data_IF_468987359826
#
_entry.id   IF_468987359826
#
_cell.length_a   1.000
_cell.length_b   1.000
_cell.length_c   1.000
_cell.angle_alpha   90.00
_cell.angle_beta   90.00
_cell.angle_gamma   90.00
#
_symmetry.space_group_name_H-M   'P 1'
#
loop_
_entity.id
_entity.type
_entity.pdbx_description
1 polymer ?
#
# COMPACT_ATOMS: atom_id res chain seq x y z
N UNK A 1 85.95 -1.61 13.28
CA UNK A 1 85.22 -0.69 12.51
C UNK A 1 84.01 -1.69 10.92
N UNK A 2 83.14 -1.59 10.97
CA UNK A 2 81.53 -1.46 10.31
C UNK A 2 80.66 -1.19 10.87
N UNK A 3 80.54 0.04 10.76
CA UNK A 3 79.11 0.52 10.81
C UNK A 3 77.68 0.21 10.56
N UNK A 4 76.89 -0.75 10.78
CA UNK A 4 75.90 -1.11 10.34
C UNK A 4 74.41 -0.08 10.54
N UNK A 5 74.18 0.21 10.18
CA UNK A 5 72.83 1.19 10.31
C UNK A 5 71.31 0.32 10.18
N UNK A 6 70.98 -0.16 10.86
CA UNK A 6 69.83 -0.22 10.83
C UNK A 6 68.77 0.53 10.93
N UNK A 7 68.10 0.89 9.70
CA UNK A 7 66.96 1.57 9.34
C UNK A 7 65.85 1.00 9.82
N UNK A 8 64.69 1.70 11.05
CA UNK A 8 63.67 1.14 11.41
C UNK A 8 62.62 2.37 10.19
N UNK A 9 62.29 0.57 9.33
CA UNK A 9 60.78 1.61 8.57
C UNK A 9 59.81 1.37 9.54
N UNK A 10 59.45 2.76 10.01
CA UNK A 10 57.98 2.54 10.90
C UNK A 10 57.20 2.58 9.72
N UNK A 11 56.64 1.63 9.26
CA UNK A 11 54.86 1.12 8.34
C UNK A 11 53.53 1.91 9.50
N UNK A 12 54.03 3.08 8.84
CA UNK A 12 52.53 3.68 9.47
C UNK A 12 51.86 3.49 8.59
N UNK A 13 50.92 2.39 8.59
CA UNK A 13 49.40 1.88 8.26
C UNK A 13 48.57 2.89 8.91
N UNK A 14 48.22 3.60 7.34
CA UNK A 14 46.89 4.82 7.44
C UNK A 14 45.89 3.64 7.74
N UNK A 15 45.41 3.71 9.12
CA UNK A 15 43.94 3.01 9.19
C UNK A 15 42.95 3.84 8.25
N UNK A 16 42.62 3.47 7.12
CA UNK A 16 41.46 3.95 6.20
C UNK A 16 40.31 3.78 7.37
N UNK A 17 40.04 4.95 7.85
CA UNK A 17 38.73 4.82 8.61
C UNK A 17 37.62 4.50 7.37
N UNK A 18 37.09 3.60 7.38
CA UNK A 18 35.88 3.13 6.76
C UNK A 18 34.81 4.32 6.65
N UNK A 19 34.07 5.24 5.47
CA UNK A 19 33.30 6.13 5.71
C UNK A 19 31.86 5.89 6.38
N UNK A 20 31.64 6.29 7.70
CA UNK A 20 30.13 5.76 8.28
C UNK A 20 29.23 5.90 7.51
N UNK A 21 28.37 4.93 7.40
CA UNK A 21 27.16 5.10 6.38
C UNK A 21 26.49 6.03 6.37
N UNK A 22 25.83 7.11 5.83
CA UNK A 22 24.83 8.26 5.96
C UNK A 22 23.61 7.20 6.69
N UNK A 23 22.96 7.92 7.85
CA UNK A 23 22.25 7.50 8.26
C UNK A 23 21.09 7.62 7.42
N UNK A 24 20.97 8.46 5.92
CA UNK A 24 19.58 8.82 5.33
C UNK A 24 19.57 7.43 4.60
N UNK A 25 20.67 6.89 3.69
CA UNK A 25 20.81 5.80 3.08
C UNK A 25 20.55 4.85 3.92
N UNK A 26 21.11 4.53 5.23
CA UNK A 26 20.17 3.21 6.64
C UNK A 26 19.34 3.16 6.35
N UNK A 27 18.21 4.47 6.20
CA UNK A 27 16.53 4.76 6.68
C UNK A 27 16.13 4.49 5.00
N UNK A 28 16.54 4.27 4.20
CA UNK A 28 16.01 4.27 2.61
C UNK A 28 16.01 2.67 2.78
N UNK A 29 17.25 2.17 3.02
CA UNK A 29 17.52 0.87 2.64
C UNK A 29 16.71 -0.27 3.45
N UNK A 30 16.54 0.35 5.31
CA UNK A 30 15.95 -0.28 6.04
C UNK A 30 13.98 -0.35 5.18
N UNK A 31 13.53 0.71 4.86
CA UNK A 31 12.44 0.83 4.35
C UNK A 31 12.26 -0.08 3.04
N UNK A 32 13.27 0.39 2.33
CA UNK A 32 12.65 -0.66 1.00
C UNK A 32 12.68 -1.83 1.54
N UNK A 33 13.93 -2.65 2.43
CA UNK A 33 13.82 -3.99 3.03
C UNK A 33 12.42 -4.58 3.47
N UNK A 34 11.86 -3.51 4.40
CA UNK A 34 10.88 -4.03 4.74
C UNK A 34 9.42 -3.74 3.98
N UNK A 35 9.26 -2.69 2.88
CA UNK A 35 8.36 -3.00 1.82
C UNK A 35 8.80 -4.23 0.68
N UNK A 36 9.88 -4.53 0.55
CA UNK A 36 9.83 -5.69 0.09
C UNK A 36 9.56 -6.91 0.31
N UNK A 37 9.69 -7.08 2.23
CA UNK A 37 9.41 -8.55 2.72
C UNK A 37 7.84 -8.14 2.49
N UNK A 38 7.11 -7.39 2.95
CA UNK A 38 5.82 -7.56 2.62
C UNK A 38 5.25 -7.68 0.83
N UNK A 39 5.72 -7.03 -0.34
CA UNK A 39 5.96 -7.81 -1.40
C UNK A 39 6.11 -9.18 -1.83
N UNK A 40 6.72 -9.41 -1.17
CA UNK A 40 7.30 -11.25 -1.24
C UNK A 40 6.31 -11.95 -0.44
N UNK A 41 6.47 -11.40 1.09
CA UNK A 41 5.29 -12.43 1.95
C UNK A 41 6.32 -12.93 2.96
N UNK A 42 7.36 -12.60 3.02
CA UNK A 42 8.40 -12.58 3.96
C UNK A 42 8.74 -12.72 5.58
N UNK A 43 7.37 -13.47 6.02
CA UNK A 43 7.09 -13.05 7.18
C UNK A 43 8.21 -13.11 8.13
N UNK A 44 9.11 -13.86 8.29
CA UNK A 44 9.98 -13.58 9.13
C UNK A 44 10.83 -12.01 9.41
N UNK A 45 10.72 -11.99 8.35
CA UNK A 45 11.50 -10.56 7.97
C UNK A 45 10.61 -9.53 8.88
N UNK A 46 9.59 -9.52 8.13
CA UNK A 46 8.30 -8.42 8.91
C UNK A 46 8.41 -8.60 10.29
N UNK A 47 8.44 -9.89 11.00
CA UNK A 47 8.77 -10.21 12.67
C UNK A 47 9.71 -9.45 13.05
N UNK A 48 10.39 -9.51 12.17
CA UNK A 48 11.61 -8.61 13.23
C UNK A 48 11.95 -7.15 13.26
N UNK A 49 10.84 -6.15 11.93
CA UNK A 49 10.71 -5.12 11.93
C UNK A 49 9.76 -4.57 13.29
N UNK A 50 8.99 -5.52 13.20
CA UNK A 50 7.56 -5.28 13.98
C UNK A 50 8.37 -5.42 15.71
N UNK A 51 8.89 -6.02 15.52
CA UNK A 51 9.68 -6.52 17.16
C UNK A 51 10.79 -5.20 17.50
N UNK A 52 11.55 -4.97 16.74
CA UNK A 52 11.94 -3.64 16.63
C UNK A 52 11.59 -2.71 16.96
N UNK A 53 10.04 -2.56 16.62
CA UNK A 53 9.33 -1.34 16.48
C UNK A 53 9.03 -0.38 15.58
N UNK A 54 9.73 -1.09 14.88
CA UNK A 54 9.61 -0.08 13.13
C UNK A 54 8.25 0.70 13.01
N UNK A 55 8.40 1.92 12.42
CA UNK A 55 7.23 2.54 11.43
C UNK A 55 6.71 1.76 10.52
N UNK A 56 5.26 1.12 11.12
CA UNK A 56 4.83 0.24 9.94
C UNK A 56 4.23 0.83 9.16
N UNK A 57 3.73 2.09 9.23
CA UNK A 57 3.44 2.72 7.99
C UNK A 57 4.07 3.67 6.92
N UNK A 58 5.54 3.49 7.39
CA UNK A 58 6.44 3.41 6.01
C UNK A 58 5.95 3.24 4.41
N UNK A 59 5.80 4.43 4.31
CA UNK A 59 5.50 4.13 2.24
C UNK A 59 6.68 4.64 1.47
N UNK A 60 6.82 3.84 0.45
CA UNK A 60 7.40 4.38 -0.50
C UNK A 60 7.44 5.33 -1.53
N UNK A 61 7.94 5.85 -2.89
CA UNK A 61 7.67 7.06 -3.20
C UNK A 61 6.59 6.82 -3.92
N UNK A 62 5.76 5.96 -4.32
CA UNK A 62 4.41 5.92 -5.01
C UNK A 62 3.34 5.67 -3.73
N UNK A 63 3.30 5.47 -2.47
CA UNK A 63 2.78 5.44 -1.30
C UNK A 63 2.21 4.49 -0.88
N UNK A 64 3.19 3.62 -1.47
CA UNK A 64 2.61 1.96 -0.97
C UNK A 64 3.08 1.32 -0.01
N UNK A 65 2.28 1.04 1.08
CA UNK A 65 2.70 0.45 3.23
C UNK A 65 2.72 -0.79 2.73
N UNK A 66 3.20 -1.37 3.53
CA UNK A 66 3.46 -2.94 3.65
C UNK A 66 2.31 -3.27 3.72
N UNK A 67 0.71 -3.30 4.28
CA UNK A 67 -0.45 -3.84 4.33
C UNK A 67 -0.70 -3.62 2.91
N UNK A 68 -0.43 -2.47 2.50
CA UNK A 68 -1.01 -2.05 0.81
C UNK A 68 -0.54 -3.63 0.06
N UNK A 69 1.45 -3.43 -0.39
CA UNK A 69 2.04 -4.56 -0.63
C UNK A 69 0.83 -5.87 -0.59
N UNK A 70 1.72 -6.07 0.97
CA UNK A 70 1.25 -7.70 1.06
C UNK A 70 -0.63 -8.16 1.08
N UNK A 71 -1.35 -6.73 0.96
CA UNK A 71 -2.69 -7.75 0.22
C UNK A 71 -2.73 -7.78 -1.08
N UNK A 72 -1.95 -6.87 -1.68
CA UNK A 72 -2.23 -6.78 -3.39
C UNK A 72 -1.47 -7.57 -3.58
N UNK A 73 -0.26 -8.74 -2.77
CA UNK A 73 0.23 -9.72 -3.60
C UNK A 73 -0.38 -10.76 -3.03
N UNK A 74 -1.42 -11.07 -2.39
CA UNK A 74 -2.03 -12.27 -1.42
C UNK A 74 -1.77 -12.79 -0.53
N UNK A 75 -0.57 -12.47 0.11
CA UNK A 75 0.30 -12.56 1.55
C UNK A 75 -0.66 -12.17 3.00
N UNK A 76 -1.81 -13.58 2.84
CA UNK A 76 -2.60 -13.19 4.41
C UNK A 76 -1.77 -13.27 5.39
N UNK A 77 -0.68 -14.30 5.93
CA UNK A 77 -0.56 -14.12 6.83
C UNK A 77 0.71 -12.85 7.61
N UNK A 78 1.33 -12.38 6.37
CA UNK A 78 1.74 -11.00 6.47
C UNK A 78 1.10 -9.76 6.78
N UNK A 79 -0.54 -9.33 6.06
CA UNK A 79 -1.23 -8.94 6.53
C UNK A 79 -1.84 -8.83 8.01
N UNK A 80 -2.43 -10.53 8.49
CA UNK A 80 -2.77 -10.41 9.68
C UNK A 80 -1.59 -10.56 10.90
N UNK A 81 -0.12 -10.51 10.52
CA UNK A 81 1.18 -9.87 11.25
C UNK A 81 0.93 -8.54 11.21
N UNK A 82 0.67 -7.51 10.35
CA UNK A 82 0.68 -6.33 9.96
C UNK A 82 -0.63 -5.91 10.95
N UNK A 83 -1.41 -5.91 10.62
CA UNK A 83 -2.64 -5.80 11.55
C UNK A 83 -3.06 -5.78 12.91
N UNK A 84 -2.08 -7.35 13.43
CA UNK A 84 -1.93 -7.24 14.83
C UNK A 84 -0.78 -6.63 15.39
N UNK A 85 0.00 -6.29 14.20
CA UNK A 85 0.94 -5.05 15.68
C UNK A 85 0.86 -3.41 14.71
N UNK A 86 -0.47 -3.39 14.65
CA UNK A 86 -1.29 -2.38 14.97
C UNK A 86 -0.47 -0.76 13.44
N UNK A 87 -0.64 -1.45 11.94
CA UNK A 87 -0.45 -1.07 10.82
C UNK A 87 -1.84 -0.11 10.38
N UNK A 88 -1.82 0.57 10.14
CA UNK A 88 -2.96 1.55 9.56
C UNK A 88 -3.62 1.16 8.33
N UNK A 89 -4.93 0.29 8.88
CA UNK A 89 -5.39 -0.11 7.55
C UNK A 89 -6.31 1.20 6.75
N UNK A 90 -6.11 1.92 6.98
CA UNK A 90 -6.63 3.34 6.31
C UNK A 90 -5.55 4.06 5.29
N UNK A 91 -4.37 3.79 5.04
CA UNK A 91 -3.57 4.56 4.21
C UNK A 91 -4.23 4.15 3.40
N UNK A 92 -3.51 5.17 2.39
CA UNK A 92 -3.67 5.28 0.80
C UNK A 92 -2.53 5.06 -0.08
N UNK A 93 -2.25 4.55 -1.29
CA UNK A 93 -1.35 4.53 -2.24
C UNK A 93 -1.38 6.10 -2.70
N UNK A 94 -0.38 6.35 -3.45
CA UNK A 94 -0.42 7.72 -4.08
C UNK A 94 -1.50 8.15 -4.73
N UNK A 95 -2.09 7.11 -5.85
CA UNK A 95 -4.01 7.28 -6.16
C UNK A 95 -4.97 7.21 -5.28
N UNK A 96 -4.58 7.35 -4.37
CA UNK A 96 -5.59 7.09 -2.79
C UNK A 96 -5.98 5.88 -2.56
N UNK A 97 -5.64 5.11 -3.85
CA UNK A 97 -6.39 3.26 -2.98
C UNK A 97 -5.55 2.72 -2.04
N UNK A 98 -6.65 2.09 -1.05
CA UNK A 98 -6.64 1.44 -0.12
C UNK A 98 -5.95 0.17 -0.17
N UNK A 99 -5.87 -0.96 0.92
CA UNK A 99 -5.15 -1.65 1.14
C UNK A 99 -6.60 -2.70 0.47
N UNK A 100 -7.62 -2.57 0.88
CA UNK A 100 -8.98 -3.38 0.80
C UNK A 100 -9.30 -3.29 -0.43
N UNK A 101 -8.94 -2.07 -1.59
CA UNK A 101 -8.86 -2.00 -2.79
C UNK A 101 -7.97 -2.49 -3.89
N UNK A 102 -6.89 -2.93 -3.54
CA UNK A 102 -5.71 -3.30 -3.78
C UNK A 102 -6.20 -5.05 -3.94
N UNK A 103 -6.53 -5.32 -2.43
CA UNK A 103 -7.58 -6.97 -1.87
C UNK A 103 -8.33 -7.72 -3.66
N UNK A 104 -9.24 -6.46 -2.78
CA UNK A 104 -10.61 -6.59 -4.17
C UNK A 104 -10.26 -6.66 -5.75
N UNK A 105 -9.32 -5.71 -6.32
CA UNK A 105 -8.80 -5.48 -7.37
C UNK A 105 -8.10 -7.28 -7.94
N UNK A 106 -7.37 -7.26 -7.13
CA UNK A 106 -6.24 -9.13 -7.04
C UNK A 106 -7.39 -10.24 -7.18
N UNK A 107 -8.58 -10.10 -6.62
CA UNK A 107 -9.66 -11.36 -6.19
C UNK A 107 -8.90 -11.75 -5.20
N UNK A 108 -8.56 -11.15 -3.96
CA UNK A 108 -7.59 -11.60 -2.46
C UNK A 108 -8.96 -11.51 -1.76
N UNK A 109 -10.10 -12.67 -2.00
CA UNK A 109 -11.07 -12.83 -1.28
C UNK A 109 -10.88 -12.75 -0.04
N UNK A 110 -10.35 -13.63 0.76
CA UNK A 110 -10.22 -13.78 2.24
C UNK A 110 -9.08 -12.50 2.68
N UNK A 111 -8.40 -11.79 1.80
CA UNK A 111 -7.72 -10.31 2.47
C UNK A 111 -8.71 -9.21 2.59
N UNK A 112 -9.34 -9.45 1.58
CA UNK A 112 -10.70 -8.07 1.53
C UNK A 112 -11.41 -8.06 2.71
N UNK A 113 -11.92 -9.52 3.17
CA UNK A 113 -13.04 -10.37 4.17
C UNK A 113 -12.35 -9.29 5.13
N UNK A 114 -10.60 -9.52 5.59
CA UNK A 114 -10.10 -9.62 7.48
C UNK A 114 -10.19 -7.35 6.94
N UNK A 115 -9.80 -6.90 6.12
CA UNK A 115 -9.88 -5.13 5.71
C UNK A 115 -11.03 -4.85 5.75
N UNK A 116 -11.93 -5.27 5.79
CA UNK A 116 -13.53 -4.80 5.53
C UNK A 116 -13.90 -4.78 7.23
N UNK A 117 -13.42 -5.87 7.84
CA UNK A 117 -13.69 -5.55 9.31
C UNK A 117 -12.67 -4.91 10.44
N UNK A 118 -11.65 -4.25 9.71
CA UNK A 118 -10.97 -3.06 10.25
C UNK A 118 -11.78 -1.68 10.58
N UNK A 119 -10.99 -1.07 11.18
CA UNK A 119 -12.10 0.30 11.53
C UNK A 119 -11.83 1.58 10.54
N UNK A 120 -11.73 1.29 9.39
CA UNK A 120 -11.17 2.12 8.04
C UNK A 120 -13.07 2.66 7.70
N UNK A 121 -13.71 4.08 7.31
CA UNK A 121 -14.18 4.28 6.78
C UNK A 121 -14.58 3.55 5.45
N UNK A 122 -15.97 2.89 5.55
CA UNK A 122 -16.57 2.13 4.35
C UNK A 122 -16.40 2.67 3.18
N UNK A 123 -16.90 4.09 3.01
CA UNK A 123 -17.04 5.06 2.01
C UNK A 123 -15.52 5.81 1.16
N UNK A 124 -14.43 5.22 2.41
CA UNK A 124 -13.09 6.19 1.27
C UNK A 124 -12.86 6.00 0.48
N UNK A 125 -12.57 6.96 -0.55
CA UNK A 125 -12.42 7.35 -1.69
C UNK A 125 -11.12 7.42 -2.22
N UNK A 126 -10.84 6.60 -3.34
CA UNK A 126 -9.36 7.41 -4.18
C UNK A 126 -9.50 8.54 -4.87
N UNK A 127 -8.47 9.05 -5.56
CA UNK A 127 -8.12 9.97 -5.99
C UNK A 127 -9.37 10.16 -7.01
N UNK A 128 -9.90 9.01 -8.10
CA UNK A 128 -10.63 9.57 -9.04
C UNK A 128 -12.06 9.19 -8.42
N UNK A 129 -12.36 9.10 -7.07
CA UNK A 129 -13.38 9.72 -6.71
C UNK A 129 -14.57 7.88 -6.33
N UNK A 130 -13.37 6.59 -6.25
CA UNK A 130 -13.91 5.23 -6.47
C UNK A 130 -13.92 4.54 -4.85
N UNK A 131 -14.91 4.09 -4.25
CA UNK A 131 -15.10 3.69 -3.76
C UNK A 131 -14.55 1.85 -3.18
N UNK A 132 -14.37 1.23 -2.17
CA UNK A 132 -14.29 -0.06 -1.97
C UNK A 132 -15.43 -1.11 -2.50
N UNK A 133 -16.60 -0.42 -2.68
CA UNK A 133 -18.22 -0.78 -3.34
C UNK A 133 -17.86 -0.77 -4.55
N UNK A 134 -18.01 0.24 -5.36
CA UNK A 134 -17.45 0.16 -6.92
C UNK A 134 -16.43 -0.33 -7.12
N UNK A 135 -15.14 -0.59 -6.48
CA UNK A 135 -14.10 -1.82 -7.11
C UNK A 135 -14.74 -3.17 -6.63
N UNK A 136 -15.58 -3.96 -5.94
CA UNK A 136 -16.51 -4.62 -6.01
C UNK A 136 -17.36 -4.85 -6.84
N UNK A 137 -17.95 -3.43 -7.28
CA UNK A 137 -18.97 -3.93 -8.19
C UNK A 137 -18.24 -3.99 -9.66
N UNK A 138 -17.07 -3.11 -9.79
CA UNK A 138 -16.59 -3.17 -11.24
C UNK A 138 -16.16 -4.90 -11.91
N UNK A 139 -15.32 -5.06 -10.30
CA UNK A 139 -14.58 -6.31 -11.24
C UNK A 139 -15.81 -7.72 -10.50
N UNK A 140 -16.78 -7.39 -10.55
CA UNK A 140 -17.67 -8.41 -10.24
C UNK A 140 -17.23 -9.47 -9.10
N UNK A 141 -17.38 -8.42 -7.49
CA UNK A 141 -16.81 -9.43 -6.21
C UNK A 141 -18.09 -9.39 -5.72
N UNK A 142 -19.58 -9.95 -6.57
CA UNK A 142 -20.69 -10.00 -5.92
C UNK A 142 -20.97 -9.96 -4.32
N UNK A 143 -20.49 -10.86 -4.06
CA UNK A 143 -20.66 -11.50 -2.98
C UNK A 143 -19.42 -10.37 -1.46
N UNK A 144 -18.63 -9.35 -1.95
CA UNK A 144 -17.72 -8.69 -1.29
C UNK A 144 -18.77 -7.50 -1.14
N UNK A 145 -19.37 -6.83 -2.44
CA UNK A 145 -20.03 -6.12 -3.14
C UNK A 145 -21.70 -6.24 -1.75
N UNK A 146 -22.08 -7.24 -1.74
CA UNK A 146 -23.37 -7.56 -0.97
C UNK A 146 -22.82 -7.24 0.57
N UNK A 147 -21.62 -8.01 0.92
CA UNK A 147 -21.18 -7.56 2.54
C UNK A 147 -20.34 -5.78 2.53
N UNK A 148 -20.30 -4.88 1.77
CA UNK A 148 -19.99 -3.86 1.81
C UNK A 148 -21.52 -2.97 2.02
N UNK A 149 -22.32 -3.50 1.38
CA UNK A 149 -23.86 -2.80 1.79
C UNK A 149 -24.49 -3.32 3.09
N UNK A 150 -23.80 -4.43 3.33
CA UNK A 150 -24.29 -5.18 4.01
C UNK A 150 -23.83 -4.06 5.86
N UNK A 151 -22.79 -3.49 5.53
CA UNK A 151 -21.74 -2.59 6.54
C UNK A 151 -21.91 -1.19 6.59
N UNK A 152 -22.95 -0.52 5.47
CA UNK A 152 -23.72 0.50 5.26
C UNK A 152 -22.53 0.84 4.42
N UNK A 153 -21.88 0.57 3.27
CA UNK A 153 -21.61 1.54 1.78
C UNK A 153 -22.44 2.23 1.45
N UNK A 154 -22.45 3.18 0.78
CA UNK A 154 -23.01 3.90 0.01
C UNK A 154 -23.24 3.65 -1.28
N UNK A 155 -24.20 3.15 -1.81
CA UNK A 155 -23.96 2.67 -3.21
C UNK A 155 -24.14 3.55 -4.30
N UNK A 156 -24.96 4.77 -3.93
CA UNK A 156 -25.72 5.92 -4.65
C UNK A 156 -24.06 7.18 -4.91
N UNK A 157 -22.49 6.83 -4.39
CA UNK A 157 -21.53 7.37 -4.36
C UNK A 157 -21.37 7.47 -5.72
N UNK A 158 -21.14 8.49 -6.80
CA UNK A 158 -20.59 8.62 -7.69
C UNK A 158 -19.02 8.96 -7.82
N UNK A 159 -18.37 8.15 -9.01
CA UNK A 159 -16.52 8.56 -9.01
C UNK A 159 -16.66 9.62 -9.92
N UNK A 160 -15.34 9.95 -10.36
CA UNK A 160 -15.32 11.11 -11.11
C UNK A 160 -15.81 11.08 -12.60
N UNK A 161 -16.51 10.45 -12.92
CA UNK A 161 -16.96 9.98 -14.42
C UNK A 161 -18.30 9.91 -13.90
N UNK A 162 -19.29 10.42 -12.92
CA UNK A 162 -20.58 9.77 -12.67
C UNK A 162 -20.91 8.59 -12.22
N UNK A 163 -20.23 7.19 -12.41
CA UNK A 163 -20.65 6.04 -12.19
C UNK A 163 -20.26 5.87 -10.51
N UNK A 164 -21.72 5.02 -10.43
CA UNK A 164 -22.40 4.66 -8.98
C UNK A 164 -21.97 2.73 -8.98
N UNK A 165 -21.95 2.43 -7.92
CA UNK A 165 -21.23 0.78 -7.65
C UNK A 165 -22.64 0.00 -8.38
N UNK A 166 -24.05 0.59 -8.27
CA UNK A 166 -24.79 0.15 -9.18
C UNK A 166 -24.94 0.01 -10.35
N UNK A 167 -24.43 1.13 -10.86
CA UNK A 167 -24.16 1.56 -12.74
C UNK A 167 -23.22 0.12 -12.94
N UNK A 168 -21.99 0.13 -12.06
CA UNK A 168 -20.60 -0.42 -12.37
C UNK A 168 -21.23 -2.10 -12.06
N UNK A 169 -22.04 -2.50 -11.38
CA UNK A 169 -22.42 -4.16 -11.53
C UNK A 169 -23.08 -4.02 -12.68
N UNK A 170 -23.80 -3.33 -13.25
CA UNK A 170 -24.66 -3.47 -14.53
C UNK A 170 -23.55 -3.98 -15.95
N UNK A 171 -22.46 -3.21 -15.25
CA UNK A 171 -21.52 -3.00 -16.92
C UNK A 171 -22.24 -1.82 -17.45
N UNK A 172 -23.11 -0.78 -16.81
CA UNK A 172 -22.92 0.44 -17.32
C UNK A 172 -21.52 1.31 -16.74
N UNK A 173 -20.64 1.89 -17.54
CA UNK A 173 -20.16 3.19 -17.34
C UNK A 173 -20.65 4.38 -18.11
N UNK A 174 -20.85 5.22 -17.60
CA UNK A 174 -21.14 6.27 -18.09
C UNK A 174 -19.39 6.66 -19.05
N UNK A 175 -20.00 6.80 -20.04
CA UNK A 175 -18.61 6.95 -21.19
C UNK A 175 -17.84 8.70 -21.11
N UNK A 176 -16.71 8.64 -20.85
CA UNK A 176 -16.04 9.71 -20.55
C UNK A 176 -16.29 11.62 -21.26
N UNK A 177 -16.95 11.48 -21.95
CA UNK A 177 -17.54 12.52 -23.17
C UNK A 177 -18.71 12.37 -22.55
N UNK A 178 -19.71 12.44 -22.19
CA UNK A 178 -20.70 12.65 -21.46
C UNK A 178 -20.61 14.57 -20.39
N UNK A 179 -20.49 15.24 -20.90
CA UNK A 179 -20.24 16.41 -20.44
C UNK A 179 -21.90 16.80 -20.54
N UNK A 180 -22.56 17.54 -19.26
CA UNK A 180 -23.67 18.48 -19.24
C UNK A 180 -24.14 18.51 -20.04
N UNK A 181 -25.39 17.56 -20.12
CA UNK A 181 -26.34 17.73 -21.39
C UNK A 181 -26.70 19.00 -21.28
N UNK A 182 -26.18 19.75 -22.50
CA UNK A 182 -26.76 21.41 -22.50
C UNK A 182 -28.35 21.36 -22.96
N UNK A 183 -28.88 22.13 -21.84
CA UNK A 183 -30.17 22.27 -21.94
C UNK A 183 -30.89 23.18 -23.03
N UNK A 184 -31.79 22.77 -23.89
CA UNK A 184 -32.14 22.67 -25.37
C UNK A 184 -32.11 24.98 -25.26
N UNK A 185 -31.50 24.90 -25.83
CA UNK A 185 -32.10 27.05 -26.08
C UNK A 185 -33.15 26.97 -26.15
N UNK A 186 -34.35 27.33 -25.25
CA UNK A 186 -35.54 27.47 -25.83
C UNK A 186 -35.56 29.04 -27.12
N UNK A 187 -35.58 28.78 -27.70
CA UNK A 187 -36.16 30.11 -28.77
C UNK A 187 -37.10 30.95 -28.20
#
# INVERSE_FOLDING_TARGET
MKHALLALLLCAGLAQAEPTPDPVAIQAELAQRYLDAAREGRLEVLHAFIEAGYDLDTQDAKGYSALILAAYHGHADAVDALLAAGADPCLQDGRGNTALMGAIFKAELGIAHRLMNTPCPTDQRNAAGQTAAMYAALFQRTRLLDRLREQGADMALKDALGNDAESLARGRSVPADSGPERAPLSR
#
